data_IF_753992689895
#
_entry.id   IF_753992689895
#
_cell.length_a   1.000
_cell.length_b   1.000
_cell.length_c   1.000
_cell.angle_alpha   90.00
_cell.angle_beta   90.00
_cell.angle_gamma   90.00
#
_symmetry.space_group_name_H-M   'P 1'
#
loop_
_entity.id
_entity.type
_entity.pdbx_description
1 polymer ?
#
# COMPACT_ATOMS: atom_id res chain seq x y z
N UNK A 1 -6.61 -13.08 3.47
CA UNK A 1 -6.26 -14.22 3.16
C UNK A 1 -7.53 -15.26 3.66
N UNK A 2 -8.29 -15.23 4.63
CA UNK A 2 -9.27 -15.95 4.71
C UNK A 2 -10.16 -15.72 3.41
N UNK A 3 -10.56 -14.68 3.24
CA UNK A 3 -11.48 -14.66 1.90
C UNK A 3 -10.76 -14.20 0.28
N UNK A 4 -9.73 -15.09 0.39
CA UNK A 4 -9.35 -15.63 -0.91
C UNK A 4 -9.34 -17.12 -0.90
N UNK A 5 -8.97 -17.58 0.21
CA UNK A 5 -9.08 -19.11 0.24
C UNK A 5 -10.18 -19.73 0.05
N UNK A 6 -11.57 -18.66 0.39
CA UNK A 6 -12.42 -19.54 0.45
C UNK A 6 -13.22 -19.11 -0.91
N UNK A 7 -12.49 -17.95 -2.08
CA UNK A 7 -13.28 -17.56 -2.92
C UNK A 7 -12.60 -18.58 -4.13
N UNK A 8 -10.96 -18.28 -3.67
CA UNK A 8 -10.29 -18.74 -4.68
C UNK A 8 -8.95 -20.58 -4.76
N UNK A 9 -9.15 -20.76 -3.21
CA UNK A 9 -8.40 -21.77 -2.98
C UNK A 9 -9.16 -22.87 -3.81
N UNK A 10 -8.06 -23.80 -3.80
CA UNK A 10 -8.03 -25.16 -4.43
C UNK A 10 -8.77 -26.65 -3.48
N UNK A 11 -8.86 -25.63 -2.28
CA UNK A 11 -9.34 -26.77 -1.07
C UNK A 11 -7.97 -27.81 -1.24
N UNK A 12 -6.54 -27.60 -1.58
CA UNK A 12 -5.37 -28.53 -1.29
C UNK A 12 -4.64 -27.47 -0.18
N UNK A 13 -4.81 -26.70 0.15
CA UNK A 13 -3.82 -25.64 1.07
C UNK A 13 -4.89 -25.13 1.94
N UNK A 14 -4.80 -25.56 3.42
CA UNK A 14 -6.01 -24.98 4.31
C UNK A 14 -4.90 -23.76 4.57
N UNK A 15 -5.74 -22.80 5.80
CA UNK A 15 -5.37 -21.94 6.56
C UNK A 15 -4.01 -22.26 7.64
N UNK A 16 -4.06 -23.53 7.93
CA UNK A 16 -3.02 -24.10 8.55
C UNK A 16 -1.66 -23.96 7.63
N UNK A 17 -1.72 -24.61 6.42
CA UNK A 17 -0.79 -24.79 5.91
C UNK A 17 -0.31 -23.05 5.58
N UNK A 18 -1.33 -22.61 5.61
CA UNK A 18 -0.45 -21.23 5.09
C UNK A 18 -0.03 -20.73 6.10
N UNK A 19 -0.50 -20.34 7.17
CA UNK A 19 0.66 -20.04 8.38
C UNK A 19 1.79 -20.25 8.66
N UNK A 20 1.53 -22.05 8.87
CA UNK A 20 2.60 -22.80 8.92
C UNK A 20 4.15 -21.86 8.91
N UNK A 21 4.37 -21.63 7.45
CA UNK A 21 6.09 -20.57 7.81
C UNK A 21 6.05 -19.79 8.44
N UNK A 22 4.81 -18.61 8.51
CA UNK A 22 4.45 -17.47 9.19
C UNK A 22 5.00 -18.03 10.64
N UNK A 23 4.38 -18.94 11.08
CA UNK A 23 4.30 -19.18 12.69
C UNK A 23 5.85 -19.80 13.25
N UNK A 24 6.33 -20.41 12.20
CA UNK A 24 7.84 -20.87 12.81
C UNK A 24 8.74 -20.07 12.44
N UNK A 25 8.79 -18.87 11.44
CA UNK A 25 9.57 -18.07 11.64
C UNK A 25 9.37 -16.93 13.30
N UNK A 26 7.99 -16.26 13.35
CA UNK A 26 8.08 -15.97 14.39
C UNK A 26 8.41 -16.04 15.38
N UNK A 27 8.54 -17.84 15.81
CA UNK A 27 8.97 -18.64 16.88
C UNK A 27 10.46 -18.84 17.07
N UNK A 28 10.89 -19.28 15.80
CA UNK A 28 12.23 -20.30 15.38
C UNK A 28 13.32 -18.47 15.71
N UNK A 29 12.80 -17.28 15.30
CA UNK A 29 13.01 -16.20 14.52
C UNK A 29 14.12 -16.14 12.86
N UNK A 30 14.55 -15.13 12.53
CA UNK A 30 15.06 -14.90 11.41
C UNK A 30 16.19 -13.59 11.68
N UNK A 31 16.92 -13.56 10.63
CA UNK A 31 18.26 -13.00 10.81
C UNK A 31 18.04 -11.24 10.81
N UNK A 32 17.93 -10.13 11.21
CA UNK A 32 18.03 -8.99 10.89
C UNK A 32 18.88 -8.91 9.64
N UNK A 33 18.18 -7.91 8.53
CA UNK A 33 18.52 -7.54 7.19
C UNK A 33 19.52 -6.06 7.62
N UNK A 34 20.56 -5.66 7.23
CA UNK A 34 20.76 -4.31 6.57
C UNK A 34 20.01 -3.03 7.42
N UNK A 35 18.81 -3.48 6.04
CA UNK A 35 17.69 -2.57 5.90
C UNK A 35 16.88 -2.54 7.21
N UNK A 36 16.85 -3.53 8.05
CA UNK A 36 15.92 -3.99 9.04
C UNK A 36 17.00 -3.25 10.35
N UNK A 37 18.08 -3.32 10.31
CA UNK A 37 18.90 -2.83 11.42
C UNK A 37 19.33 -1.28 11.17
N UNK A 38 19.04 -0.97 10.11
CA UNK A 38 19.08 0.55 10.05
C UNK A 38 17.82 1.31 9.91
N UNK A 39 16.58 1.09 9.45
CA UNK A 39 15.57 1.31 10.06
C UNK A 39 14.90 1.08 11.38
N UNK A 40 15.30 0.49 11.76
CA UNK A 40 14.93 -0.12 13.95
C UNK A 40 16.00 1.17 14.37
N UNK A 41 17.10 1.49 13.89
CA UNK A 41 17.85 2.74 14.48
C UNK A 41 17.56 3.87 14.45
N UNK A 42 16.97 4.13 13.02
CA UNK A 42 16.24 5.33 13.04
C UNK A 42 15.13 6.09 14.02
N UNK A 43 14.06 4.84 14.23
CA UNK A 43 13.05 4.67 15.38
C UNK A 43 13.29 4.45 17.04
N UNK A 44 14.57 3.98 16.56
CA UNK A 44 14.94 3.41 18.64
C UNK A 44 14.34 3.98 19.08
N UNK A 45 14.07 4.91 19.37
CA UNK A 45 13.47 5.28 21.04
C UNK A 45 11.80 5.48 20.83
N UNK A 46 11.09 5.11 19.86
CA UNK A 46 10.18 4.77 20.07
C UNK A 46 9.70 2.60 20.29
N UNK A 47 10.40 2.33 19.28
CA UNK A 47 10.45 0.88 18.82
C UNK A 47 11.12 -0.15 20.52
N UNK A 48 12.16 0.73 21.04
CA UNK A 48 12.65 0.10 22.37
C UNK A 48 11.38 0.30 23.45
N UNK A 49 10.58 0.65 23.69
CA UNK A 49 9.46 1.47 24.64
C UNK A 49 8.28 0.25 24.51
N UNK A 50 8.17 -0.43 22.99
CA UNK A 50 7.06 -1.30 22.60
C UNK A 50 7.61 -2.74 23.38
N UNK A 51 6.36 -3.45 23.84
CA UNK A 51 6.96 -4.86 24.46
C UNK A 51 7.42 -5.90 23.66
N UNK A 52 7.02 -5.66 22.03
CA UNK A 52 7.73 -6.66 20.90
C UNK A 52 9.04 -6.62 20.32
N UNK A 53 8.99 -5.17 20.16
CA UNK A 53 10.23 -4.25 19.36
C UNK A 53 11.34 -4.38 20.13
N UNK A 54 11.04 -3.87 21.43
CA UNK A 54 12.21 -3.22 22.48
C UNK A 54 12.62 -4.62 23.11
N UNK A 55 12.34 -6.15 22.35
CA UNK A 55 12.96 -7.17 22.71
C UNK A 55 14.18 -7.34 21.79
N UNK A 56 13.88 -6.93 20.61
CA UNK A 56 15.27 -7.00 19.55
C UNK A 56 16.31 -6.16 20.11
N UNK A 57 16.63 -4.90 20.53
CA UNK A 57 17.70 -3.83 21.27
C UNK A 57 18.48 -4.73 22.11
N UNK A 58 19.62 -5.34 22.21
CA UNK A 58 20.46 -5.53 23.09
C UNK A 58 20.36 -4.70 24.26
N UNK A 59 20.43 -4.61 25.68
CA UNK A 59 20.47 -3.89 26.56
C UNK A 59 21.26 -3.06 26.87
N UNK A 60 21.13 -1.63 26.86
CA UNK A 60 21.39 -0.21 26.27
C UNK A 60 21.47 0.05 25.29
N UNK A 61 21.61 -0.39 24.27
CA UNK A 61 21.71 -0.54 22.55
C UNK A 61 20.80 0.56 22.06
N UNK A 62 20.82 1.60 20.82
CA UNK A 62 20.08 1.79 20.16
C UNK A 62 19.77 1.24 19.06
N UNK A 63 20.63 0.62 18.36
CA UNK A 63 20.80 -0.44 17.52
C UNK A 63 20.75 -1.52 17.64
N UNK A 64 20.22 -2.11 16.54
CA UNK A 64 19.88 -3.57 16.01
C UNK A 64 21.17 -4.22 15.42
N UNK A 65 22.43 -5.22 16.13
CA UNK A 65 23.39 -5.26 14.72
C UNK A 65 22.74 -6.04 13.67
N UNK A 66 23.19 -6.07 12.75
CA UNK A 66 22.55 -6.64 11.12
C UNK A 66 23.15 -8.30 11.35
N UNK A 67 22.69 -9.16 10.91
CA UNK A 67 22.87 -10.75 11.52
C UNK A 67 22.07 -11.40 13.32
N UNK A 68 21.63 -10.12 13.27
CA UNK A 68 21.01 -10.70 14.66
C UNK A 68 19.99 -11.15 14.60
N UNK A 69 19.40 -12.13 15.69
CA UNK A 69 18.40 -13.30 15.81
C UNK A 69 17.56 -12.50 16.20
N UNK A 70 15.95 -12.19 15.44
CA UNK A 70 14.57 -11.67 16.19
C UNK A 70 14.00 -12.83 16.18
N UNK A 71 12.82 -12.57 16.93
CA UNK A 71 12.11 -13.51 17.23
C UNK A 71 10.66 -12.98 17.93
N UNK A 72 9.37 -12.98 17.54
CA UNK A 72 8.07 -12.83 17.62
C UNK A 72 7.15 -13.74 18.47
N UNK A 73 7.33 -14.51 19.82
CA UNK A 73 6.40 -15.15 19.85
C UNK A 73 4.67 -14.71 20.18
N UNK A 74 4.64 -13.46 20.61
CA UNK A 74 3.46 -12.75 20.58
C UNK A 74 2.59 -12.90 19.28
N UNK A 75 3.78 -12.71 18.02
CA UNK A 75 2.77 -12.85 16.79
C UNK A 75 2.66 -14.15 16.40
N UNK A 76 3.62 -14.97 16.60
CA UNK A 76 3.31 -16.86 16.19
C UNK A 76 2.16 -16.65 17.16
N UNK A 77 1.48 -16.51 18.55
CA UNK A 77 -0.04 -17.00 19.04
C UNK A 77 -0.81 -16.16 18.25
N UNK A 78 -0.51 -15.54 17.61
CA UNK A 78 -1.82 -15.09 17.17
C UNK A 78 -2.00 -15.35 15.65
N UNK A 79 -0.92 -15.56 14.84
CA UNK A 79 -0.67 -16.56 13.87
C UNK A 79 -1.20 -17.89 14.13
N UNK A 80 -1.37 -18.75 15.01
CA UNK A 80 -2.16 -19.70 15.16
C UNK A 80 -3.64 -19.74 15.75
N UNK A 81 -3.93 -18.30 16.43
CA UNK A 81 -5.45 -18.37 16.47
C UNK A 81 -6.02 -17.85 15.31
N UNK A 82 -5.11 -16.94 14.02
CA UNK A 82 -5.82 -17.28 12.79
C UNK A 82 -5.78 -18.29 11.77
N UNK A 83 -4.89 -19.18 12.10
CA UNK A 83 -4.86 -20.71 11.70
C UNK A 83 -6.00 -22.10 12.12
N UNK A 84 -6.49 -21.43 13.62
CA UNK A 84 -7.58 -22.34 14.12
C UNK A 84 -8.72 -21.72 14.17
N UNK A 85 -9.14 -20.82 14.21
CA UNK A 85 -10.05 -19.47 13.87
C UNK A 85 -10.59 -18.47 13.01
N UNK A 86 -9.14 -18.94 12.20
CA UNK A 86 -9.78 -17.45 11.13
C UNK A 86 -9.12 -15.93 11.33
N UNK A 87 -10.32 -15.35 10.81
CA UNK A 87 -10.39 -13.95 11.12
C UNK A 87 -11.01 -13.38 12.20
N UNK A 88 -12.17 -14.14 12.84
CA UNK A 88 -12.69 -14.27 13.91
C UNK A 88 -12.35 -13.84 14.99
N UNK A 89 -10.84 -14.13 15.80
CA UNK A 89 -10.22 -13.78 16.82
C UNK A 89 -10.18 -11.76 17.01
N UNK A 90 -9.63 -11.04 15.42
CA UNK A 90 -8.97 -10.55 15.19
C UNK A 90 -9.92 -9.51 14.68
N UNK A 91 -11.52 -9.78 14.50
CA UNK A 91 -12.19 -8.65 14.47
C UNK A 91 -13.49 -8.52 15.77
N UNK A 92 -13.38 -9.83 16.54
CA UNK A 92 -14.71 -9.82 17.70
C UNK A 92 -14.33 -10.38 19.08
N UNK A 93 -12.38 -11.28 18.65
CA UNK A 93 -12.18 -12.11 19.44
C UNK A 93 -10.98 -11.06 20.78
N UNK A 94 -10.05 -12.36 21.59
CA UNK A 94 -8.90 -11.47 22.30
C UNK A 94 -8.26 -10.56 21.53
N UNK A 95 -7.71 -10.55 20.16
CA UNK A 95 -6.93 -10.14 19.70
C UNK A 95 -7.49 -8.57 19.75
N UNK A 96 -8.53 -8.82 18.98
CA UNK A 96 -9.32 -7.67 18.41
C UNK A 96 -9.46 -6.52 20.11
N UNK A 97 -9.66 -7.15 21.38
CA UNK A 97 -9.26 -6.42 22.65
C UNK A 97 -8.54 -5.98 22.37
N UNK A 98 -7.25 -6.53 22.56
CA UNK A 98 -5.96 -6.16 22.84
C UNK A 98 -5.59 -4.84 21.83
N UNK A 99 -6.01 -5.16 20.40
CA UNK A 99 -5.77 -4.06 19.52
C UNK A 99 -6.27 -3.04 20.06
N UNK A 100 -7.39 -2.62 20.20
CA UNK A 100 -8.31 -1.40 20.65
C UNK A 100 -7.74 -1.13 22.01
N UNK A 101 -7.65 -2.04 23.08
CA UNK A 101 -7.05 -1.72 24.46
C UNK A 101 -5.43 -0.74 24.13
N UNK A 102 -4.19 -1.24 23.02
CA UNK A 102 -3.14 -0.60 22.87
C UNK A 102 -3.23 0.71 22.26
N UNK A 103 -4.12 0.70 21.54
CA UNK A 103 -4.59 1.45 20.30
C UNK A 103 -5.13 3.08 21.21
N UNK A 104 -5.96 2.91 22.15
CA UNK A 104 -6.73 3.80 22.66
C UNK A 104 -5.73 4.22 23.89
N UNK A 105 -5.44 3.26 24.32
CA UNK A 105 -3.93 3.56 25.55
C UNK A 105 -2.85 4.54 24.98
N UNK A 106 -3.07 4.90 23.58
CA UNK A 106 -1.98 5.80 22.82
C UNK A 106 -3.13 6.97 22.58
N UNK A 107 -4.38 7.03 22.55
CA UNK A 107 -5.28 8.55 22.13
C UNK A 107 -5.94 7.72 20.62
N UNK A 108 -5.43 6.46 20.57
CA UNK A 108 -6.41 6.50 18.96
C UNK A 108 -7.63 6.16 19.20
N UNK A 109 -8.65 6.24 18.02
CA UNK A 109 -10.19 6.26 18.23
C UNK A 109 -10.55 5.00 17.35
N UNK A 110 -9.59 3.54 17.66
CA UNK A 110 -10.48 2.83 17.60
C UNK A 110 -10.94 1.77 18.15
N UNK A 111 -12.12 1.16 17.63
CA UNK A 111 -13.06 0.64 18.76
C UNK A 111 -13.59 -0.67 18.24
N UNK A 112 -13.80 -1.81 19.01
CA UNK A 112 -14.70 -3.11 18.97
C UNK A 112 -15.45 -3.20 17.32
N UNK A 113 -16.43 -1.81 17.94
CA UNK A 113 -17.08 -1.85 16.66
C UNK A 113 -16.66 -1.91 14.65
N UNK A 114 -15.70 -0.70 14.98
CA UNK A 114 -14.89 -0.65 14.00
C UNK A 114 -14.23 -2.07 13.29
N UNK A 115 -13.55 -2.71 13.95
CA UNK A 115 -13.42 -3.96 14.19
C UNK A 115 -13.98 -5.13 13.06
N UNK A 116 -15.52 -5.11 13.82
CA UNK A 116 -16.55 -6.25 13.49
C UNK A 116 -17.47 -5.22 12.18
N UNK A 117 -17.61 -4.29 11.74
CA UNK A 117 -18.01 -4.39 10.97
C UNK A 117 -17.05 -3.86 9.50
N UNK A 118 -15.49 -4.30 9.67
CA UNK A 118 -14.77 -4.07 8.84
C UNK A 118 -15.14 -5.22 8.24
N UNK A 119 -14.80 -5.24 6.52
CA UNK A 119 -15.45 -5.93 5.97
C UNK A 119 -14.44 -5.96 4.57
N UNK A 120 -13.64 -7.70 3.71
CA UNK A 120 -13.38 -7.27 2.47
C UNK A 120 -14.26 -6.86 0.98
N UNK A 121 -13.28 -5.78 0.68
CA UNK A 121 -14.33 -5.61 -0.58
C UNK A 121 -13.25 -6.10 -1.93
N UNK A 122 -14.33 -6.85 -2.83
CA UNK A 122 -14.20 -7.28 -3.83
C UNK A 122 -14.38 -5.92 -4.58
N UNK A 123 -13.63 -5.79 -5.75
CA UNK A 123 -13.29 -4.56 -7.04
C UNK A 123 -13.10 -4.89 -8.32
N UNK A 124 -13.98 -4.77 -8.81
CA UNK A 124 -13.15 -5.21 -10.85
C UNK A 124 -12.39 -4.41 -10.94
N UNK A 125 -11.46 -4.99 -11.23
CA UNK A 125 -10.01 -4.28 -11.94
C UNK A 125 -10.50 -3.29 -13.43
N UNK A 126 -9.37 -2.51 -12.92
CA UNK A 126 -9.58 -1.80 -14.76
C UNK A 126 -8.56 -2.67 -15.72
N UNK A 127 -8.90 -2.02 -16.98
CA UNK A 127 -8.11 -2.88 -18.25
C UNK A 127 -8.02 -2.35 -19.10
N UNK A 128 -6.95 -2.26 -19.95
CA UNK A 128 -6.64 -1.53 -21.45
C UNK A 128 -5.46 -2.54 -22.14
N UNK A 129 -5.85 -2.46 -23.24
CA UNK A 129 -5.09 -2.84 -24.18
C UNK A 129 -3.79 -2.17 -24.09
N UNK A 130 -2.46 -2.57 -24.97
CA UNK A 130 -1.15 -1.49 -25.08
C UNK A 130 -0.35 -2.62 -25.25
N UNK A 131 0.69 -2.61 -26.54
CA UNK A 131 1.75 -3.16 -27.01
C UNK A 131 1.31 -4.85 -27.12
N UNK A 132 -0.15 -4.72 -27.80
CA UNK A 132 -0.54 -6.02 -27.93
C UNK A 132 -0.82 -7.31 -26.85
N UNK A 133 -0.87 -6.37 -25.43
CA UNK A 133 -0.84 -7.46 -24.35
C UNK A 133 -2.53 -6.61 -23.57
N UNK A 134 -3.55 -7.40 -23.32
CA UNK A 134 -4.52 -6.71 -21.79
C UNK A 134 -3.83 -6.62 -20.78
N UNK A 135 -3.86 -5.53 -20.27
CA UNK A 135 -2.86 -5.16 -18.93
C UNK A 135 -4.32 -5.60 -18.13
N UNK A 136 -4.58 -5.25 -16.87
CA UNK A 136 -5.25 -5.79 -15.84
C UNK A 136 -4.86 -5.40 -14.58
N UNK A 137 -4.70 -4.19 -14.01
CA UNK A 137 -4.46 -3.84 -12.77
C UNK A 137 -5.74 -3.20 -11.07
N UNK A 138 -5.18 -2.90 -10.23
CA UNK A 138 -6.25 -2.91 -9.35
C UNK A 138 -6.88 -1.10 -9.58
N UNK A 139 -8.27 -1.46 -9.11
CA UNK A 139 -9.21 0.17 -9.45
C UNK A 139 -8.62 0.40 -7.97
N UNK A 140 -9.51 1.76 -7.77
CA UNK A 140 -9.63 2.70 -6.87
C UNK A 140 -9.99 2.18 -5.34
N UNK A 141 -10.06 2.81 -4.21
CA UNK A 141 -8.97 3.74 -4.09
C UNK A 141 -7.57 3.53 -4.53
N UNK A 142 -6.93 2.25 -5.18
CA UNK A 142 -5.46 2.05 -5.46
C UNK A 142 -5.56 2.82 -6.64
N UNK A 143 -4.40 4.11 -6.36
CA UNK A 143 -4.19 4.46 -7.83
C UNK A 143 -3.21 3.74 -9.08
N UNK A 144 -2.88 3.03 -8.38
CA UNK A 144 -1.33 2.20 -9.16
C UNK A 144 -1.78 1.86 -10.40
N UNK A 145 -3.37 1.26 -10.44
CA UNK A 145 -4.23 0.78 -11.43
C UNK A 145 -3.99 1.73 -12.25
N UNK A 146 -4.94 3.05 -12.19
CA UNK A 146 -4.95 4.46 -13.04
C UNK A 146 -3.45 4.79 -13.78
N UNK A 147 -2.80 5.04 -12.75
CA UNK A 147 -1.59 5.38 -12.91
C UNK A 147 -0.50 4.75 -14.32
N UNK A 148 -0.58 2.96 -13.98
CA UNK A 148 -0.26 2.33 -15.15
C UNK A 148 -0.55 2.48 -16.61
N UNK A 149 -1.95 2.00 -16.45
CA UNK A 149 -2.78 2.13 -17.39
C UNK A 149 -2.69 3.24 -18.55
N UNK A 150 -2.93 4.19 -17.37
CA UNK A 150 -2.47 5.56 -18.53
C UNK A 150 -1.02 5.66 -19.31
N UNK A 151 -0.26 4.98 -18.11
CA UNK A 151 1.17 5.88 -18.98
C UNK A 151 1.74 4.45 -19.58
N UNK A 152 0.78 3.55 -19.36
CA UNK A 152 1.10 2.49 -21.25
C UNK A 152 0.70 2.77 -22.17
N UNK A 153 -0.32 3.55 -21.93
CA UNK A 153 -1.33 4.68 -23.27
C UNK A 153 -0.92 5.35 -23.74
N UNK A 154 -0.42 6.63 -22.68
CA UNK A 154 0.70 7.22 -23.21
C UNK A 154 2.34 6.68 -24.34
N UNK A 155 2.81 6.03 -23.63
CA UNK A 155 3.91 5.41 -23.93
C UNK A 155 3.91 4.46 -25.40
N UNK A 156 2.59 3.70 -25.47
CA UNK A 156 2.70 3.55 -26.76
C UNK A 156 2.34 4.32 -28.19
N UNK A 157 1.47 5.85 -27.78
CA UNK A 157 1.33 7.25 -28.55
C UNK A 157 2.41 7.72 -28.81
N UNK A 158 3.76 7.60 -27.96
CA UNK A 158 4.89 7.98 -28.12
C UNK A 158 6.53 7.58 -28.49
N UNK A 159 6.21 6.29 -28.43
CA UNK A 159 7.02 4.66 -28.36
C UNK A 159 6.48 4.15 -29.00
N UNK A 160 5.82 3.33 -30.16
CA UNK A 160 5.19 2.48 -30.54
C UNK A 160 5.59 1.10 -30.54
N UNK A 161 7.36 1.02 -30.85
CA UNK A 161 7.72 0.23 -30.80
C UNK A 161 8.95 0.46 -29.45
N UNK A 162 8.78 -0.41 -28.73
CA UNK A 162 9.79 -0.02 -27.31
C UNK A 162 11.02 -0.74 -27.85
N UNK A 163 12.10 0.61 -27.14
CA UNK A 163 13.90 0.48 -27.22
C UNK A 163 13.91 0.25 -26.03
N UNK A 164 14.97 0.01 -25.52
CA UNK A 164 15.72 -0.03 -24.35
C UNK A 164 17.02 1.13 -23.90
N UNK A 165 16.84 2.20 -24.42
CA UNK A 165 17.53 3.15 -24.40
C UNK A 165 17.06 4.66 -23.62
N UNK A 166 17.75 5.95 -23.57
CA UNK A 166 17.60 6.96 -23.44
C UNK A 166 15.72 7.65 -23.51
N UNK A 167 15.33 7.37 -25.07
CA UNK A 167 14.09 7.42 -25.13
C UNK A 167 12.71 7.18 -24.04
N UNK A 168 13.62 5.54 -24.27
CA UNK A 168 12.02 4.70 -23.21
C UNK A 168 12.29 5.25 -21.77
N UNK A 169 12.92 5.65 -20.96
CA UNK A 169 13.14 6.67 -19.90
C UNK A 169 12.71 8.10 -19.67
N UNK A 170 13.06 8.78 -20.41
CA UNK A 170 12.22 9.94 -20.55
C UNK A 170 11.05 9.46 -21.32
N UNK A 171 10.43 8.87 -21.63
CA UNK A 171 9.20 8.70 -22.69
C UNK A 171 8.12 8.45 -20.87
N UNK A 172 9.02 7.43 -20.33
CA UNK A 172 8.44 6.64 -19.09
C UNK A 172 8.30 7.60 -18.11
N UNK A 173 9.45 8.23 -17.33
CA UNK A 173 9.46 9.28 -16.71
C UNK A 173 8.08 10.70 -16.83
N UNK A 174 7.90 11.06 -18.63
CA UNK A 174 7.31 12.05 -18.59
C UNK A 174 5.69 11.37 -18.45
N UNK A 175 5.74 10.36 -18.98
CA UNK A 175 4.17 9.50 -19.00
C UNK A 175 3.30 8.81 -17.63
N UNK A 176 4.19 9.51 -16.52
CA UNK A 176 4.03 9.61 -14.99
C UNK A 176 3.17 10.55 -14.39
N UNK A 177 3.90 11.71 -14.97
CA UNK A 177 3.49 12.90 -14.52
C UNK A 177 2.20 13.73 -14.16
N UNK A 178 1.30 13.43 -15.19
CA UNK A 178 -0.15 13.59 -15.84
C UNK A 178 -0.77 12.51 -14.72
N UNK A 179 -1.05 11.43 -14.63
CA UNK A 179 -1.58 10.42 -14.05
C UNK A 179 -1.48 10.77 -12.41
N UNK A 180 0.02 10.80 -12.29
CA UNK A 180 -0.10 11.15 -10.86
C UNK A 180 -0.97 12.46 -10.07
N UNK A 181 -0.87 13.86 -11.21
CA UNK A 181 -1.45 14.60 -10.83
C UNK A 181 -3.03 13.97 -10.58
N UNK A 182 -3.49 13.32 -11.88
CA UNK A 182 -4.93 12.68 -11.32
C UNK A 182 -5.18 11.82 -9.70
N UNK A 183 -4.06 11.33 -9.70
CA UNK A 183 -4.25 10.59 -8.11
C UNK A 183 -4.52 11.44 -7.08
N UNK A 184 -4.12 12.89 -7.09
CA UNK A 184 -4.16 13.88 -6.38
C UNK A 184 -5.27 14.59 -6.07
N UNK A 185 -5.73 14.95 -7.39
CA UNK A 185 -6.59 16.01 -7.78
C UNK A 185 -8.25 14.78 -7.75
N UNK A 186 -8.12 13.70 -8.36
CA UNK A 186 -9.65 12.70 -8.34
C UNK A 186 -9.85 11.95 -7.92
N UNK A 187 -8.48 10.80 -8.02
CA UNK A 187 -8.96 9.61 -6.98
C UNK A 187 -9.22 9.35 -5.42
N UNK A 188 -9.88 8.86 -5.10
CA UNK A 188 -10.22 8.36 -3.70
C UNK A 188 -11.45 7.07 -3.54
N UNK A 189 -11.66 6.86 -2.63
CA UNK A 189 -12.96 5.42 -1.92
C UNK A 189 -13.90 5.74 -3.23
N UNK A 190 -13.94 4.88 -4.38
CA UNK A 190 -15.54 5.15 -4.42
C UNK A 190 -16.88 4.86 -4.06
N UNK A 191 -16.76 4.09 -2.82
CA UNK A 191 -17.64 3.66 -1.98
C UNK A 191 -18.55 4.91 -1.43
N UNK A 192 -17.22 6.30 -1.51
CA UNK A 192 -17.87 6.96 -0.76
C UNK A 192 -17.50 8.75 -1.58
N UNK A 193 -17.27 8.30 -3.12
CA UNK A 193 -17.07 9.73 -3.65
C UNK A 193 -16.91 9.00 -5.25
N UNK A 194 -17.52 10.31 -6.18
CA UNK A 194 -17.38 9.74 -7.74
C UNK A 194 -15.95 9.97 -7.70
N UNK A 195 -15.29 8.77 -8.22
CA UNK A 195 -13.78 8.88 -9.27
C UNK A 195 -14.42 8.74 -10.79
N UNK A 196 -13.94 9.99 -11.41
CA UNK A 196 -14.54 10.29 -12.78
C UNK A 196 -13.41 9.43 -13.69
N UNK A 197 -13.50 7.90 -13.43
CA UNK A 197 -12.58 7.13 -14.22
C UNK A 197 -12.56 7.21 -15.70
N UNK A 198 -13.60 7.02 -16.29
CA UNK A 198 -14.02 6.97 -17.24
C UNK A 198 -13.79 8.34 -17.78
N UNK A 199 -13.55 9.88 -17.56
CA UNK A 199 -13.58 11.13 -17.78
C UNK A 199 -11.97 11.02 -18.12
N UNK A 200 -11.05 10.66 -16.84
CA UNK A 200 -9.73 10.56 -16.86
C UNK A 200 -8.83 9.52 -17.99
N UNK A 201 -9.82 8.55 -18.15
CA UNK A 201 -9.02 7.66 -19.16
C UNK A 201 -10.26 7.54 -20.49
N UNK A 202 -10.85 9.19 -20.74
CA UNK A 202 -11.60 9.17 -22.13
C UNK A 202 -9.90 9.57 -23.17
N UNK A 203 -10.15 9.14 -24.36
CA UNK A 203 -9.30 8.74 -25.61
C UNK A 203 -8.95 10.58 -25.99
N UNK A 204 -9.67 11.22 -25.84
CA UNK A 204 -9.40 12.99 -26.19
C UNK A 204 -8.43 13.69 -24.80
N UNK A 205 -8.70 13.27 -23.44
CA UNK A 205 -7.86 12.93 -22.50
C UNK A 205 -6.47 12.94 -22.80
N UNK A 206 -6.31 11.74 -23.31
CA UNK A 206 -4.85 10.60 -23.12
C UNK A 206 -4.56 11.46 -24.54
N UNK A 207 -5.17 11.95 -25.95
CA UNK A 207 -4.49 12.47 -26.74
C UNK A 207 -4.01 13.88 -26.74
N UNK A 208 -4.91 14.73 -25.92
CA UNK A 208 -4.21 15.86 -25.40
C UNK A 208 -2.74 15.83 -24.52
N UNK A 209 -2.98 14.94 -23.63
CA UNK A 209 -1.78 14.54 -23.36
C UNK A 209 -0.61 14.44 -23.60
N UNK A 210 -0.45 13.28 -24.89
CA UNK A 210 0.69 12.93 -25.81
C UNK A 210 0.63 13.84 -26.28
N UNK A 211 0.11 15.49 -26.51
CA UNK A 211 0.18 15.83 -27.71
C UNK A 211 1.88 16.97 -27.18
N UNK A 212 1.14 17.13 -25.61
CA UNK A 212 2.33 17.57 -24.88
C UNK A 212 3.62 17.22 -24.66
N UNK A 213 3.70 16.12 -25.36
CA UNK A 213 5.54 15.20 -24.70
C UNK A 213 6.68 16.13 -26.21
N UNK A 214 7.50 16.18 -25.17
CA UNK A 214 8.54 16.85 -26.08
C UNK A 214 9.80 15.73 -25.84
N UNK A 215 10.28 15.15 -27.02
CA UNK A 215 11.04 14.10 -26.92
C UNK A 215 12.37 14.37 -26.97
N UNK A 216 12.77 15.81 -26.90
CA UNK A 216 14.20 16.44 -27.22
C UNK A 216 14.14 17.15 -25.02
N UNK A 217 13.01 17.51 -24.78
CA UNK A 217 12.97 17.83 -23.19
C UNK A 217 12.47 17.38 -21.95
N UNK A 218 12.66 17.27 -20.87
CA UNK A 218 11.86 17.12 -20.00
C UNK A 218 10.60 18.37 -19.69
N UNK A 219 9.61 18.25 -19.12
CA UNK A 219 8.25 18.85 -18.79
C UNK A 219 8.13 19.22 -17.34
N UNK A 220 8.23 20.38 -16.89
CA UNK A 220 7.50 20.40 -15.64
C UNK A 220 6.16 19.72 -15.09
N UNK A 221 6.19 19.21 -13.62
CA UNK A 221 4.63 18.01 -13.78
C UNK A 221 3.90 19.61 -14.22
N UNK A 222 4.08 20.23 -13.56
CA UNK A 222 2.84 21.28 -13.80
C UNK A 222 2.22 21.54 -14.94
N UNK A 223 2.99 21.43 -16.27
CA UNK A 223 2.59 21.65 -17.53
C UNK A 223 1.68 20.51 -18.39
N UNK A 224 1.80 19.11 -17.28
CA UNK A 224 0.96 18.07 -17.60
C UNK A 224 -0.45 18.20 -17.06
N UNK A 225 -1.08 19.45 -16.47
CA UNK A 225 -2.28 19.69 -15.73
C UNK A 225 -3.41 19.64 -16.95
N UNK A 226 -4.25 18.81 -16.97
CA UNK A 226 -5.74 19.16 -17.74
C UNK A 226 -6.38 19.50 -16.54
N UNK A 227 -7.42 20.32 -16.49
CA UNK A 227 -8.43 21.18 -15.77
C UNK A 227 -9.21 19.99 -15.31
N UNK A 228 -9.89 19.43 -14.21
CA UNK A 228 -10.33 18.49 -13.24
C UNK A 228 -10.97 19.43 -12.01
N UNK A 229 -10.78 20.63 -11.97
CA UNK A 229 -11.63 21.86 -11.08
C UNK A 229 -10.75 22.24 -9.81
N UNK A 230 -10.02 21.13 -10.08
CA UNK A 230 -8.94 21.62 -8.35
C UNK A 230 -7.48 21.59 -8.62
N UNK A 231 -6.87 23.14 -8.70
CA UNK A 231 -5.12 22.51 -8.14
C UNK A 231 -4.76 22.80 -6.74
N UNK A 232 -3.83 21.74 -6.38
CA UNK A 232 -2.78 21.82 -5.09
C UNK A 232 -1.19 21.88 -5.73
N UNK A 233 -0.42 22.54 -5.15
CA UNK A 233 0.89 22.39 -5.34
C UNK A 233 1.38 21.50 -4.80
N UNK A 234 2.91 21.06 -5.94
CA UNK A 234 3.33 19.67 -5.72
C UNK A 234 4.16 19.73 -4.38
N UNK A 235 4.44 18.52 -3.41
CA UNK A 235 5.33 19.04 -2.04
C UNK A 235 5.78 17.28 -2.73
N UNK A 236 7.26 17.06 -2.24
CA UNK A 236 8.13 16.01 -2.05
C UNK A 236 7.74 15.10 -0.91
N UNK A 237 7.17 14.31 -0.97
CA UNK A 237 6.76 13.19 0.10
C UNK A 237 7.90 12.30 0.78
N UNK A 238 7.68 12.04 1.96
CA UNK A 238 8.91 10.91 2.37
C UNK A 238 8.61 9.31 2.04
N UNK A 239 9.57 8.81 1.97
CA UNK A 239 9.87 7.14 1.11
C UNK A 239 8.96 6.10 1.87
N UNK A 240 8.31 5.31 1.72
CA UNK A 240 7.21 4.05 2.68
C UNK A 240 7.89 3.26 2.02
N UNK A 241 7.89 2.18 3.05
CA UNK A 241 8.30 0.50 2.95
C UNK A 241 6.54 0.16 2.77
N UNK A 242 6.88 -0.48 1.36
CA UNK A 242 5.86 -1.84 1.06
C UNK A 242 6.27 -2.73 0.15
N UNK A 243 6.08 -3.72 0.22
CA UNK A 243 6.17 -5.20 0.12
C UNK A 243 4.93 -5.76 -1.13
N UNK A 244 5.38 -6.32 -2.22
CA UNK A 244 4.70 -6.63 -3.63
C UNK A 244 5.28 -8.23 -3.86
N UNK A 245 4.47 -9.14 -3.91
CA UNK A 245 5.08 -10.87 -3.98
C UNK A 245 3.43 -11.27 -5.50
N UNK A 246 4.39 -11.60 -6.45
CA UNK A 246 3.56 -12.06 -7.67
C UNK A 246 3.87 -13.56 -7.62
N UNK A 247 3.16 -13.74 -8.29
CA UNK A 247 3.52 -15.78 -8.04
C UNK A 247 2.45 -16.16 -9.24
N UNK A 248 2.68 -17.04 -10.48
CA UNK A 248 2.04 -17.90 -11.31
C UNK A 248 2.69 -19.55 -11.47
N UNK A 249 1.95 -20.05 -11.08
CA UNK A 249 1.41 -21.39 -11.20
C UNK A 249 1.55 -22.06 -12.16
N UNK A 250 1.68 -23.11 -12.39
CA UNK A 250 1.86 -24.07 -13.58
C UNK A 250 0.30 -24.21 -14.34
N UNK A 251 -0.23 -23.68 -13.92
CA UNK A 251 -2.08 -23.73 -14.37
C UNK A 251 -1.73 -22.33 -14.91
N UNK A 252 -1.51 -21.71 -14.98
CA UNK A 252 -1.09 -20.20 -15.64
C UNK A 252 -1.68 -19.09 -14.13
N UNK A 253 -2.69 -19.50 -13.45
CA UNK A 253 -3.12 -18.99 -12.22
C UNK A 253 -2.33 -17.46 -11.70
N UNK A 254 -2.73 -16.33 -11.87
CA UNK A 254 -1.80 -15.76 -11.11
C UNK A 254 -2.21 -14.90 -9.70
N UNK A 255 -1.33 -15.10 -9.01
CA UNK A 255 -1.79 -13.99 -7.52
C UNK A 255 -0.29 -12.78 -7.39
N UNK A 256 -0.97 -11.84 -7.35
CA UNK A 256 -0.35 -10.07 -7.70
C UNK A 256 -1.32 -9.32 -6.29
N UNK A 257 0.06 -9.61 -5.04
CA UNK A 257 -0.32 -9.00 -3.58
C UNK A 257 0.42 -7.84 -3.30
N UNK A 258 0.05 -6.59 -2.93
CA UNK A 258 0.67 -5.69 -2.38
C UNK A 258 0.50 -5.88 -0.72
N UNK A 259 1.28 -5.93 0.39
CA UNK A 259 1.28 -5.40 1.33
C UNK A 259 2.23 -4.33 1.81
N UNK A 260 1.11 -3.44 2.83
CA UNK A 260 1.93 -2.15 3.67
C UNK A 260 1.46 -1.83 5.18
N UNK A 261 2.55 -1.65 6.01
CA UNK A 261 1.95 -0.82 7.15
C UNK A 261 2.49 0.32 6.87
N UNK A 262 2.87 0.77 5.64
CA UNK A 262 2.93 2.71 5.30
C UNK A 262 4.29 2.93 5.74
N UNK A 263 4.65 3.56 6.44
CA UNK A 263 6.06 3.96 7.05
C UNK A 263 7.14 2.83 7.85
N UNK A 264 8.45 3.18 7.89
CA UNK A 264 8.95 2.21 8.33
C UNK A 264 8.55 1.92 10.05
N UNK A 265 8.38 0.53 10.27
CA UNK A 265 7.40 -0.05 11.37
C UNK A 265 6.49 0.92 11.95
N UNK A 266 5.40 1.12 10.47
CA UNK A 266 4.19 1.58 10.91
C UNK A 266 3.49 2.65 12.00
N UNK A 267 2.69 2.50 12.83
CA UNK A 267 2.53 3.33 14.33
C UNK A 267 3.45 3.35 15.00
N UNK A 268 5.09 2.40 14.48
CA UNK A 268 6.07 1.97 15.60
C UNK A 268 5.52 1.57 16.78
N UNK A 269 4.67 1.14 16.86
CA UNK A 269 4.36 -0.08 18.54
C UNK A 269 3.76 -1.55 18.02
N UNK A 270 3.52 -2.23 18.79
CA UNK A 270 3.03 -3.16 18.52
C UNK A 270 1.47 -3.79 19.31
N UNK A 271 0.45 -4.46 18.99
CA UNK A 271 -0.64 -5.21 19.44
C UNK A 271 -0.52 -6.68 19.09
N UNK A 272 -0.64 -7.55 20.19
CA UNK A 272 -0.92 -8.58 20.54
C UNK A 272 0.41 -9.46 18.73
N UNK A 273 1.21 -8.77 19.22
CA UNK A 273 2.38 -9.23 18.31
C UNK A 273 2.83 -8.30 17.01
N UNK A 274 1.38 -7.99 16.67
CA UNK A 274 1.49 -7.09 14.86
C UNK A 274 1.97 -6.01 15.40
N UNK A 275 2.84 -5.25 14.50
CA UNK A 275 2.78 -4.11 13.84
C UNK A 275 1.75 -3.18 13.33
N UNK A 276 1.40 -2.43 14.15
CA UNK A 276 0.61 -1.85 13.66
C UNK A 276 0.80 -0.77 12.34
N UNK A 277 -0.20 -0.57 11.30
CA UNK A 277 0.29 0.23 10.72
C UNK A 277 -0.15 2.20 10.82
N UNK A 278 0.09 2.31 10.09
CA UNK A 278 -0.22 4.30 9.95
C UNK A 278 -0.52 4.43 8.71
N UNK A 279 -1.44 3.67 8.16
CA UNK A 279 -2.30 4.28 6.71
C UNK A 279 -3.00 5.21 6.79
N UNK A 280 -3.28 5.63 7.87
CA UNK A 280 -4.52 7.10 8.13
C UNK A 280 -3.58 8.00 7.58
N UNK A 281 -2.08 7.89 7.09
CA UNK A 281 -1.36 9.06 6.91
C UNK A 281 -1.60 9.17 5.44
N UNK A 282 -2.03 7.69 4.52
CA UNK A 282 -2.28 7.99 3.01
C UNK A 282 -3.81 8.95 2.47
N UNK A 283 -4.28 9.16 3.75
CA UNK A 283 -5.72 10.26 3.40
C UNK A 283 -4.91 11.37 3.33
N UNK A 284 -5.36 12.52 2.59
CA UNK A 284 -5.37 14.24 2.22
C UNK A 284 -5.97 14.49 4.14
N UNK A 285 -4.16 15.22 4.74
CA UNK A 285 -4.62 16.11 5.49
C UNK A 285 -5.87 17.12 5.75
N UNK A 286 -6.44 17.46 6.74
CA UNK A 286 -7.62 18.56 6.36
C UNK A 286 -6.57 19.52 7.08
N UNK A 287 -6.91 20.04 5.91
CA UNK A 287 -6.74 22.20 6.32
C UNK A 287 -5.49 22.46 5.48
N UNK A 288 -5.07 21.31 4.33
CA UNK A 288 -4.32 21.43 3.26
C UNK A 288 -3.01 20.90 3.33
N UNK A 289 -2.57 20.86 4.24
CA UNK A 289 -0.88 20.54 4.87
C UNK A 289 -0.66 18.97 3.91
N UNK A 290 0.52 18.88 3.81
CA UNK A 290 0.66 17.81 3.24
C UNK A 290 0.67 16.52 4.15
N UNK A 291 0.22 15.47 3.48
CA UNK A 291 0.75 14.06 4.21
C UNK A 291 2.22 13.87 3.87
N UNK A 292 2.47 12.55 4.56
CA UNK A 292 4.28 12.00 4.19
C UNK A 292 4.23 12.02 2.71
N UNK A 293 3.58 11.38 2.14
CA UNK A 293 3.81 11.62 0.49
C UNK A 293 3.58 12.79 -0.09
N UNK A 294 3.38 13.63 0.59
CA UNK A 294 3.42 15.52 -0.16
C UNK A 294 1.79 15.57 -0.53
N UNK A 295 0.75 14.53 -0.40
CA UNK A 295 -0.56 14.60 -0.82
C UNK A 295 -1.27 16.02 -0.07
N UNK A 296 -1.54 16.83 -0.69
CA UNK A 296 -2.42 18.30 -0.06
C UNK A 296 -4.02 17.87 -0.17
N UNK A 297 -4.83 18.40 0.73
CA UNK A 297 -6.10 17.93 0.93
C UNK A 297 -6.76 18.17 -0.86
N UNK A 298 -7.14 16.97 -1.29
CA UNK A 298 -8.59 17.19 -2.23
C UNK A 298 -9.47 16.28 -1.95
N UNK A 299 -10.59 17.29 -1.54
CA UNK A 299 -12.00 16.72 -1.49
C UNK A 299 -12.18 14.92 -1.57
N UNK A 300 -11.81 14.35 -2.45
CA UNK A 300 -12.02 12.88 -2.57
C UNK A 300 -11.00 12.04 -1.98
N UNK A 301 -10.08 12.16 -1.48
CA UNK A 301 -9.06 11.65 -0.83
C UNK A 301 -8.69 12.48 0.84
N UNK A 302 -9.92 13.05 1.59
CA UNK A 302 -10.12 13.06 2.46
C UNK A 302 -10.32 11.95 3.88
N UNK A 303 -9.86 11.91 5.22
CA UNK A 303 -10.46 10.50 5.96
C UNK A 303 -12.02 10.97 6.66
N UNK A 304 -12.56 9.57 6.52
CA UNK A 304 -13.92 9.75 6.93
C UNK A 304 -14.19 8.31 7.75
N UNK A 305 -14.91 8.33 7.98
CA UNK A 305 -15.61 6.80 8.66
C UNK A 305 -16.04 5.86 7.47
N UNK A 306 -15.30 4.80 7.60
CA UNK A 306 -15.37 3.69 6.70
C UNK A 306 -14.62 3.62 5.30
N UNK A 307 -13.96 4.86 5.10
CA UNK A 307 -13.21 5.00 4.00
C UNK A 307 -12.03 4.25 4.00
N UNK A 308 -11.61 4.26 2.47
CA UNK A 308 -10.60 3.08 2.40
C UNK A 308 -9.22 4.30 1.77
N UNK A 309 -7.97 4.91 2.07
CA UNK A 309 -7.03 5.48 1.91
C UNK A 309 -6.25 4.96 0.05
#
# INVERSE_FOLDING_TARGET
IEALLERFGSGRVDRRAVAAPAIRIAEGGWEASALTAHYASIFADALRTDAVFGAWFPDGEARIPEGARLTNPALARSLRAFAEEGAAPFMRGAIARTLVTEVTARRGLLTMDDLAAYEVRAREPLRADAYGFTWVAPGPPSAGGHTLLTSLALLERWLPTPTDDAPLRHALIESWKGPYRDRREALGDPDHVDVPLARLRAPARLDARAARFDPARAQPTEAWALPLEATAPTVPGAEGGTSHVCVVDAEGNVASVTTSINLGFGARFSAAGYALNDQLDDFARPGGEPNAFGLRGGAPNLPGPGRRP
#
